data_IF_346392906380
#
_entry.id   IF_346392906380
#
_cell.length_a   1.000
_cell.length_b   1.000
_cell.length_c   1.000
_cell.angle_alpha   90.00
_cell.angle_beta   90.00
_cell.angle_gamma   90.00
#
_symmetry.space_group_name_H-M   'P 1'
#
loop_
_entity.id
_entity.type
_entity.pdbx_description
1 polymer ?
#
# COMPACT_ATOMS: atom_id res chain seq x y z
N UNK A 1 7.52 -20.77 -14.45
CA UNK A 1 6.83 -20.11 -15.32
C UNK A 1 6.43 -18.52 -15.07
N UNK A 2 6.04 -18.00 -16.13
CA UNK A 2 5.64 -16.62 -15.80
C UNK A 2 4.73 -16.56 -15.04
N UNK A 3 4.27 -15.76 -14.10
CA UNK A 3 2.42 -15.53 -13.56
C UNK A 3 1.67 -15.16 -14.51
N UNK A 4 0.37 -15.38 -14.72
CA UNK A 4 -0.27 -15.32 -15.97
C UNK A 4 -1.30 -14.10 -14.87
N UNK A 5 -1.62 -14.35 -13.69
CA UNK A 5 -2.45 -13.45 -12.72
C UNK A 5 -1.95 -12.70 -11.77
N UNK A 6 -2.43 -11.70 -11.04
CA UNK A 6 -2.10 -10.86 -9.93
C UNK A 6 -1.42 -11.58 -8.67
N UNK A 7 -2.90 -12.66 -8.67
CA UNK A 7 -2.76 -13.88 -7.42
C UNK A 7 -1.44 -14.80 -7.58
N UNK A 8 -1.29 -15.25 -8.59
CA UNK A 8 0.08 -16.36 -9.19
C UNK A 8 1.04 -15.49 -8.86
N UNK A 9 1.35 -14.36 -9.15
CA UNK A 9 2.47 -13.59 -8.97
C UNK A 9 2.92 -13.14 -7.31
N UNK A 10 1.44 -12.97 -6.62
CA UNK A 10 1.82 -12.43 -5.38
C UNK A 10 1.98 -13.80 -4.70
N UNK A 11 1.41 -14.91 -4.89
CA UNK A 11 2.12 -16.34 -4.34
C UNK A 11 3.14 -16.54 -4.73
N UNK A 12 4.05 -16.49 -5.55
CA UNK A 12 5.45 -17.06 -6.08
C UNK A 12 5.92 -16.10 -5.11
N UNK A 13 5.88 -14.81 -5.40
CA UNK A 13 6.34 -13.22 -4.21
C UNK A 13 6.51 -13.61 -2.87
N UNK A 14 5.21 -14.06 -2.45
CA UNK A 14 4.98 -14.64 -1.27
C UNK A 14 5.99 -15.26 -0.26
N UNK A 15 6.02 -16.57 -1.50
CA UNK A 15 7.09 -17.90 -0.58
C UNK A 15 8.29 -17.41 -0.82
N UNK A 16 8.95 -16.60 -1.90
CA UNK A 16 10.32 -16.57 -2.29
C UNK A 16 11.16 -15.34 -1.50
N UNK A 17 10.12 -14.34 -1.26
CA UNK A 17 10.40 -13.13 -0.03
C UNK A 17 9.03 -12.19 0.31
N UNK A 18 8.98 -13.07 1.11
CA UNK A 18 7.71 -12.09 2.08
C UNK A 18 7.62 -10.57 2.52
N UNK A 19 9.38 -10.50 2.75
CA UNK A 19 9.66 -9.04 3.22
C UNK A 19 9.92 -7.99 1.63
N UNK A 20 10.29 -8.72 0.85
CA UNK A 20 10.46 -7.81 -0.46
C UNK A 20 9.00 -7.62 -0.80
N UNK A 21 7.92 -7.99 -0.37
CA UNK A 21 6.88 -8.34 -1.27
C UNK A 21 5.86 -6.94 -0.43
N UNK A 22 5.99 -7.00 0.53
CA UNK A 22 5.33 -5.98 1.64
C UNK A 22 5.87 -4.43 1.14
N UNK A 23 7.37 -4.37 1.22
CA UNK A 23 8.38 -2.98 0.62
C UNK A 23 7.72 -2.86 -0.98
N UNK A 24 7.86 -3.68 -1.60
CA UNK A 24 7.58 -3.46 -3.00
C UNK A 24 6.14 -2.62 -3.35
N UNK A 25 4.92 -3.28 -2.32
CA UNK A 25 3.59 -3.20 -2.30
C UNK A 25 3.57 -1.28 -1.80
N UNK A 26 4.12 -1.24 -1.12
CA UNK A 26 4.27 -0.52 -0.07
C UNK A 26 4.77 1.13 -0.99
N UNK A 27 6.16 0.54 -1.68
CA UNK A 27 6.78 1.46 -2.57
C UNK A 27 5.69 1.93 -3.46
N UNK A 28 4.82 1.13 -4.17
CA UNK A 28 4.08 1.76 -5.58
C UNK A 28 2.67 2.12 -4.76
N UNK A 29 2.57 1.98 -3.56
CA UNK A 29 1.65 2.84 -3.08
C UNK A 29 1.86 4.22 -3.07
N UNK A 30 2.76 4.36 -2.22
CA UNK A 30 3.97 5.78 -1.80
C UNK A 30 3.92 6.57 -3.31
N UNK A 31 4.02 5.60 -4.07
CA UNK A 31 4.07 6.53 -5.65
C UNK A 31 2.80 6.84 -6.34
N UNK A 32 2.02 6.38 -6.26
CA UNK A 32 0.72 6.49 -6.21
C UNK A 32 -0.23 7.64 -5.51
N UNK A 33 0.52 7.84 -4.12
CA UNK A 33 0.31 8.92 -3.70
C UNK A 33 0.88 9.91 -3.84
N UNK A 34 2.07 10.10 -4.18
CA UNK A 34 2.45 11.27 -4.98
C UNK A 34 2.36 11.80 -6.17
N UNK A 35 1.80 11.17 -7.00
CA UNK A 35 1.10 10.97 -8.27
C UNK A 35 -0.51 11.61 -7.83
N UNK A 36 -0.87 11.18 -7.12
CA UNK A 36 -1.90 12.04 -6.35
C UNK A 36 -1.79 13.66 -5.65
N UNK A 37 -0.90 14.06 -5.65
CA UNK A 37 -1.04 15.10 -4.57
C UNK A 37 -0.52 15.78 -5.86
N UNK A 38 0.40 15.53 -6.75
CA UNK A 38 0.46 16.22 -8.63
C UNK A 38 -0.79 16.84 -8.88
N UNK A 39 -1.48 15.34 -8.83
CA UNK A 39 -2.83 16.22 -9.76
C UNK A 39 -3.54 16.66 -9.20
N UNK A 40 -3.71 16.80 -8.02
CA UNK A 40 -4.51 17.80 -7.09
C UNK A 40 -3.96 19.29 -7.00
N UNK A 41 -2.50 19.38 -7.50
CA UNK A 41 -1.86 20.84 -7.34
C UNK A 41 -1.83 21.01 -6.12
N UNK A 42 -1.62 20.05 -4.76
CA UNK A 42 -1.68 20.34 -3.65
C UNK A 42 -0.11 19.74 -2.98
N UNK A 43 0.41 20.59 -2.32
CA UNK A 43 1.75 19.60 -1.76
C UNK A 43 1.65 18.95 -0.77
N UNK A 44 2.28 17.90 -1.36
CA UNK A 44 2.21 16.88 -0.04
C UNK A 44 2.47 17.18 1.05
N UNK A 45 1.98 16.71 2.52
CA UNK A 45 2.37 16.97 3.48
C UNK A 45 3.25 16.25 4.23
N UNK A 46 4.22 16.74 5.00
CA UNK A 46 5.40 16.55 5.42
C UNK A 46 5.46 15.06 6.59
N UNK A 47 4.21 15.20 6.95
CA UNK A 47 3.33 14.13 8.40
C UNK A 47 2.40 13.51 7.61
N UNK A 48 2.53 12.22 7.75
CA UNK A 48 2.22 10.69 7.20
C UNK A 48 0.60 10.70 7.79
N UNK A 49 0.82 11.47 9.28
CA UNK A 49 -0.88 11.53 9.59
C UNK A 49 -1.60 12.62 8.77
N UNK A 50 -1.19 13.82 8.18
CA UNK A 50 -1.45 14.94 7.49
C UNK A 50 -2.20 14.02 5.94
N UNK A 51 -1.10 13.67 5.53
CA UNK A 51 -1.52 12.80 4.51
C UNK A 51 -2.79 11.74 4.58
N UNK A 52 -2.47 10.99 5.79
CA UNK A 52 -3.90 10.18 5.97
C UNK A 52 -5.10 10.81 6.23
N UNK A 53 -4.94 12.15 7.19
CA UNK A 53 -6.22 13.12 7.33
C UNK A 53 -6.88 13.71 6.32
N UNK A 54 -5.55 13.94 5.11
CA UNK A 54 -6.20 14.50 4.19
C UNK A 54 -6.56 13.71 3.05
N UNK A 55 -6.27 12.73 2.79
CA UNK A 55 -7.28 11.30 2.35
C UNK A 55 -8.08 11.50 2.72
N UNK A 56 -8.71 10.77 4.04
CA UNK A 56 -10.07 10.58 4.57
C UNK A 56 -10.77 11.80 4.61
N UNK A 57 -10.33 12.86 4.55
CA UNK A 57 -11.14 13.99 3.91
C UNK A 57 -11.67 14.26 2.74
N UNK A 58 -10.94 13.65 1.66
CA UNK A 58 -11.19 13.86 0.60
C UNK A 58 -12.53 12.88 -0.25
N UNK A 59 -14.06 13.63 -0.16
CA UNK A 59 -15.33 12.93 -0.67
C UNK A 59 -15.25 12.01 -2.18
N UNK A 60 -13.89 12.08 -2.38
CA UNK A 60 -13.93 11.56 -4.05
C UNK A 60 -13.45 10.22 -3.84
N UNK A 61 -12.27 9.83 -2.71
CA UNK A 61 -11.68 8.47 -2.03
C UNK A 61 -12.88 7.91 -1.69
N UNK A 62 -12.77 6.36 -1.28
CA UNK A 62 -13.69 5.48 -0.39
C UNK A 62 -13.77 5.88 0.80
N UNK A 63 -14.85 5.66 1.56
CA UNK A 63 -14.56 6.20 2.95
C UNK A 63 -13.35 4.86 3.31
N UNK A 64 -13.10 5.47 4.75
CA UNK A 64 -12.08 4.57 5.40
C UNK A 64 -10.54 4.39 4.40
N UNK A 65 -10.61 4.42 3.18
CA UNK A 65 -8.80 4.77 2.78
C UNK A 65 -7.65 5.46 3.71
N UNK A 66 -7.87 6.46 4.10
CA UNK A 66 -6.81 6.83 5.11
C UNK A 66 -6.48 6.30 6.33
N UNK A 67 -7.51 5.40 7.16
CA UNK A 67 -7.38 4.75 7.99
C UNK A 67 -6.55 3.30 7.28
N UNK A 68 -7.04 2.82 6.42
CA UNK A 68 -6.44 1.87 5.87
C UNK A 68 -4.79 1.89 4.89
N UNK A 69 -4.81 2.85 4.74
CA UNK A 69 -3.35 3.49 4.60
C UNK A 69 -2.18 3.15 5.68
N UNK A 70 -3.20 4.18 6.67
CA UNK A 70 -2.60 4.16 8.06
C UNK A 70 -1.97 2.85 8.36
N UNK A 71 -3.04 1.99 8.44
CA UNK A 71 -2.74 0.22 8.77
C UNK A 71 -1.58 -0.43 7.88
N UNK A 72 -1.60 -0.24 6.89
CA UNK A 72 -0.74 -0.72 5.93
C UNK A 72 0.68 0.13 6.18
N UNK A 73 0.58 1.30 6.73
CA UNK A 73 2.24 1.87 6.78
C UNK A 73 2.56 1.47 8.09
N UNK A 74 2.11 1.00 9.53
CA UNK A 74 2.02 0.54 10.68
C UNK A 74 2.95 -0.77 10.64
N UNK A 75 2.28 -1.59 9.39
CA UNK A 75 2.28 -3.08 9.09
C UNK A 75 3.61 -2.96 8.33
N UNK A 76 3.85 -2.49 7.28
CA UNK A 76 4.95 -2.40 6.59
C UNK A 76 6.19 -1.85 7.72
N UNK A 77 6.28 -0.86 8.46
CA UNK A 77 7.07 -0.56 9.60
C UNK A 77 7.95 -1.71 10.14
N UNK A 78 7.05 -2.40 10.85
CA UNK A 78 6.89 -3.17 12.03
C UNK A 78 8.18 -4.43 10.80
N UNK A 79 7.58 -4.63 9.59
CA UNK A 79 8.46 -5.30 8.50
C UNK A 79 9.99 -5.02 8.37
N UNK A 80 10.33 -3.64 8.34
CA UNK A 80 10.69 -2.58 7.26
C UNK A 80 12.22 -2.91 8.75
N UNK A 81 11.55 -2.65 9.35
CA UNK A 81 12.47 -2.51 11.30
C UNK A 81 12.47 -3.84 11.60
N UNK A 82 12.55 -5.13 11.26
CA UNK A 82 12.71 -6.64 11.45
C UNK A 82 12.09 -6.78 13.45
N UNK A 83 10.71 -5.92 13.13
CA UNK A 83 10.01 -5.74 14.57
C UNK A 83 9.35 -7.25 14.81
N UNK A 84 9.40 -8.06 13.84
CA UNK A 84 8.34 -9.60 13.67
C UNK A 84 9.33 -10.69 12.59
N UNK A 85 9.47 -11.35 14.03
CA UNK A 85 10.31 -12.44 13.15
C UNK A 85 9.49 -13.98 12.55
N UNK A 86 9.59 -14.01 11.23
CA UNK A 86 8.95 -14.78 10.22
C UNK A 86 7.62 -14.04 9.94
N UNK A 87 6.99 -13.66 8.66
CA UNK A 87 6.22 -13.33 8.16
C UNK A 87 5.47 -14.76 7.08
N UNK A 88 4.16 -14.71 7.75
CA UNK A 88 2.85 -15.84 7.35
C UNK A 88 2.75 -15.37 5.46
N UNK A 89 2.83 -16.43 4.59
CA UNK A 89 2.41 -15.98 3.36
C UNK A 89 1.21 -15.72 3.23
N UNK A 90 0.40 -15.83 3.68
CA UNK A 90 -1.04 -15.49 4.16
C UNK A 90 -1.50 -14.22 4.24
N UNK A 91 -0.37 -14.06 5.53
CA UNK A 91 -0.52 -12.36 5.62
C UNK A 91 -0.36 -11.43 4.84
N UNK A 92 1.71 -11.80 3.79
CA UNK A 92 1.90 -10.82 3.31
C UNK A 92 1.15 -10.96 1.95
N UNK A 93 0.59 -11.83 1.37
CA UNK A 93 -0.71 -12.03 0.47
C UNK A 93 -1.88 -10.88 0.45
N UNK A 94 -2.22 -11.16 2.05
CA UNK A 94 -3.31 -9.99 2.26
C UNK A 94 -2.94 -8.81 2.16
N UNK A 95 -1.43 -8.60 2.95
CA UNK A 95 -0.95 -6.84 2.60
C UNK A 95 -0.71 -6.21 0.80
N UNK A 96 -0.60 -7.69 -0.06
CA UNK A 96 -0.81 -7.32 -1.27
C UNK A 96 -1.55 -6.44 -1.98
N UNK A 97 -2.76 -7.24 -1.44
CA UNK A 97 -4.15 -7.12 -2.05
C UNK A 97 -4.48 -5.96 -1.92
N UNK A 98 -4.55 -5.88 -0.17
CA UNK A 98 -5.34 -4.28 0.28
C UNK A 98 -4.32 -3.36 -0.17
N UNK A 99 -3.18 -3.52 -0.73
CA UNK A 99 -2.25 -2.35 -1.02
C UNK A 99 -2.48 -2.17 -2.83
N UNK A 100 -2.70 -3.31 -3.37
CA UNK A 100 -3.29 -2.72 -4.39
C UNK A 100 -4.94 -2.36 -5.22
N UNK A 101 -5.89 -3.00 -3.67
CA UNK A 101 -7.35 -2.33 -3.86
C UNK A 101 -6.68 -0.71 -3.38
N UNK A 102 -5.96 0.01 -2.42
CA UNK A 102 -6.24 0.57 -2.62
C UNK A 102 -5.03 1.68 -3.63
N UNK A 103 -4.86 1.17 -4.23
CA UNK A 103 -3.67 1.73 -5.26
C UNK A 103 -4.88 1.89 -6.26
N UNK A 104 -5.43 1.20 -6.90
CA UNK A 104 -6.86 1.36 -7.80
C UNK A 104 -8.18 2.59 -7.17
N UNK A 105 -7.71 2.55 -5.90
CA UNK A 105 -8.94 3.42 -5.29
C UNK A 105 -8.28 5.16 -5.57
N UNK A 106 -7.00 5.13 -5.77
CA UNK A 106 -6.37 6.41 -6.62
C UNK A 106 -6.46 6.55 -8.00
N UNK A 107 -6.06 5.45 -8.51
CA UNK A 107 -6.48 5.28 -10.35
C UNK A 107 -7.60 5.39 -10.58
N UNK A 108 -8.78 5.84 -9.79
CA UNK A 108 -9.83 6.13 -10.24
C UNK A 108 -10.23 7.78 -10.29
N UNK A 109 -9.18 8.04 -9.66
CA UNK A 109 -9.78 9.84 -9.18
C UNK A 109 -8.25 10.61 -9.36
N UNK A 110 -7.25 10.21 -10.16
CA UNK A 110 -6.23 10.92 -11.23
C UNK A 110 -6.43 10.97 -12.78
#
# INVERSE_FOLDING_TARGET
>A
MPAQTFTEHVAIVAAESPRGLVLDWWRRLDMILDDYFVTRCVQRPMSRAAVEKMIAADGRLPEGLGAEIQRLRLERNCVAHEVRVGLGQEEVTRYADRAFAAIGAFSMVL
#
